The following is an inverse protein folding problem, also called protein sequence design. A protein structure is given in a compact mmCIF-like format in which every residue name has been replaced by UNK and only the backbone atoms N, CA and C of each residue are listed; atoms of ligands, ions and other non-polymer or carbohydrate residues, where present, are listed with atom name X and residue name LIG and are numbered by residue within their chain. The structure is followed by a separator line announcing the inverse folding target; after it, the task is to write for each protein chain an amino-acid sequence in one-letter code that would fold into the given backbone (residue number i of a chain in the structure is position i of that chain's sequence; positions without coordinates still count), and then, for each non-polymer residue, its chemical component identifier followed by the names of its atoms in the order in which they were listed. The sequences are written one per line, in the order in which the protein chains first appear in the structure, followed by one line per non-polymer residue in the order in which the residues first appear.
data_IF_283581143181
#
_entry.id   IF_283581143181
#
_cell.length_a   1.000
_cell.length_b   1.000
_cell.length_c   1.000
_cell.angle_alpha   90.00
_cell.angle_beta   90.00
_cell.angle_gamma   90.00
#
_symmetry.space_group_name_H-M   'P 1'
#
loop_
_entity.id
_entity.type
_entity.pdbx_description
1 polymer ?
#
# COMPACT_ATOMS: atom_id res chain seq x y z
N UNK A 1 15.83 40.46 9.75
CA UNK A 1 15.91 39.20 9.10
C UNK A 1 14.84 39.43 8.20
N UNK A 2 15.95 38.59 6.60
CA UNK A 2 15.19 38.85 5.19
C UNK A 2 14.07 37.69 5.45
N UNK A 3 13.13 38.15 4.42
CA UNK A 3 12.24 37.23 3.94
C UNK A 3 12.74 35.82 3.81
N UNK A 4 14.01 35.75 2.85
CA UNK A 4 14.44 34.54 2.20
C UNK A 4 15.41 33.82 4.05
N UNK A 5 16.09 34.54 4.95
CA UNK A 5 16.41 33.92 6.25
C UNK A 5 15.47 33.40 6.66
N UNK A 6 14.21 34.31 7.18
CA UNK A 6 13.09 33.49 8.05
C UNK A 6 12.39 32.23 7.19
N UNK A 7 12.47 32.36 5.83
CA UNK A 7 12.12 31.19 5.55
C UNK A 7 12.99 29.92 5.36
N UNK A 8 13.83 30.31 5.21
CA UNK A 8 15.71 28.80 5.50
C UNK A 8 14.86 28.45 6.71
N UNK A 9 15.08 29.15 7.82
CA UNK A 9 15.23 29.43 9.15
C UNK A 9 13.35 28.46 9.49
N UNK A 10 12.41 28.52 8.99
CA UNK A 10 10.86 28.41 8.95
C UNK A 10 11.12 26.34 8.31
N UNK A 11 11.76 26.80 7.27
CA UNK A 11 11.89 25.14 6.11
C UNK A 11 12.84 24.42 7.02
N UNK A 12 13.44 24.74 7.93
CA UNK A 12 14.09 24.14 8.45
C UNK A 12 14.01 23.70 10.03
N UNK A 13 12.93 24.35 10.39
CA UNK A 13 12.39 24.12 11.79
C UNK A 13 10.91 23.37 11.45
N UNK A 14 11.01 23.20 10.13
CA UNK A 14 9.41 22.40 9.91
C UNK A 14 9.83 20.99 10.20
N UNK A 15 9.24 20.05 10.91
CA UNK A 15 9.57 18.73 11.51
C UNK A 15 9.29 17.57 9.81
N UNK A 16 10.29 17.90 8.85
CA UNK A 16 9.85 17.33 7.72
C UNK A 16 11.07 15.78 8.42
N UNK A 17 11.89 16.25 9.20
CA UNK A 17 12.19 14.72 10.19
C UNK A 17 11.03 14.25 10.51
N UNK A 18 9.66 13.90 9.58
CA UNK A 18 9.14 12.51 10.18
C UNK A 18 10.05 12.09 9.79
N UNK A 19 11.07 10.60 10.90
CA UNK A 19 11.41 9.77 10.72
C UNK A 19 11.12 8.83 10.01
N UNK A 20 11.40 8.84 8.54
CA UNK A 20 11.88 7.77 7.58
C UNK A 20 13.00 6.86 8.47
N UNK A 21 12.35 6.37 9.60
CA UNK A 21 13.76 5.19 10.11
C UNK A 21 13.44 3.53 9.59
N UNK A 22 13.44 3.28 8.35
CA UNK A 22 13.48 1.91 7.94
C UNK A 22 13.26 0.93 9.16
N UNK A 23 13.49 1.06 10.35
CA UNK A 23 13.81 0.06 10.83
C UNK A 23 12.56 0.36 12.27
N UNK A 24 12.22 1.44 12.39
CA UNK A 24 10.91 1.82 13.11
C UNK A 24 9.78 1.30 12.86
N UNK A 25 9.84 0.63 11.42
CA UNK A 25 8.39 -0.18 10.97
C UNK A 25 8.34 -1.11 12.03
N UNK A 26 6.98 -1.31 12.57
CA UNK A 26 6.68 -2.78 13.11
C UNK A 26 7.46 -4.02 12.34
N UNK A 27 8.00 -5.15 12.86
CA UNK A 27 8.48 -6.28 12.10
C UNK A 27 7.62 -6.79 11.47
N UNK A 28 6.19 -6.92 11.73
CA UNK A 28 5.51 -7.51 11.18
C UNK A 28 4.87 -7.19 9.62
N UNK A 29 4.89 -5.53 9.67
CA UNK A 29 4.70 -4.59 8.71
C UNK A 29 6.09 -5.23 7.24
N UNK A 30 7.09 -5.17 7.92
CA UNK A 30 8.13 -5.61 6.72
C UNK A 30 8.60 -7.25 6.52
N UNK A 31 7.35 -7.93 7.31
CA UNK A 31 7.59 -9.26 6.86
C UNK A 31 6.21 -9.47 5.89
N UNK A 32 5.22 -8.85 6.13
CA UNK A 32 4.37 -8.57 5.03
C UNK A 32 4.28 -7.90 3.95
N UNK A 33 4.64 -6.73 3.90
CA UNK A 33 5.00 -5.89 2.71
C UNK A 33 6.42 -6.66 1.95
N UNK A 34 7.66 -6.21 2.97
CA UNK A 34 8.64 -6.44 2.57
C UNK A 34 9.21 -8.21 1.97
N UNK A 35 8.65 -8.68 3.32
CA UNK A 35 9.46 -10.92 2.54
C UNK A 35 8.43 -10.90 1.57
N UNK A 36 6.96 -10.75 2.01
CA UNK A 36 5.74 -11.54 1.52
C UNK A 36 4.91 -10.88 -0.17
N UNK A 37 5.40 -9.37 0.02
CA UNK A 37 4.65 -8.47 -0.68
C UNK A 37 5.34 -8.47 -1.86
N UNK A 38 6.55 -8.36 -1.88
CA UNK A 38 7.95 -7.92 -2.72
C UNK A 38 7.35 -8.76 -3.67
N UNK A 39 7.44 -10.36 -3.32
CA UNK A 39 7.48 -11.43 -4.69
C UNK A 39 6.34 -11.12 -5.42
N UNK A 40 5.24 -10.81 -4.72
CA UNK A 40 4.11 -10.53 -5.07
C UNK A 40 3.56 -9.63 -6.09
N UNK A 41 4.22 -8.32 -5.61
CA UNK A 41 4.25 -6.97 -6.40
C UNK A 41 4.76 -7.04 -7.89
N UNK A 42 6.03 -8.03 -8.09
CA UNK A 42 7.17 -8.19 -8.85
C UNK A 42 6.24 -8.98 -9.44
N UNK A 43 5.74 -10.39 -8.97
CA UNK A 43 4.86 -11.10 -10.24
C UNK A 43 3.99 -10.30 -10.51
N UNK A 44 3.25 -9.03 -10.05
CA UNK A 44 2.10 -8.26 -10.63
C UNK A 44 2.54 -7.80 -11.32
N UNK A 45 3.50 -6.86 -11.58
CA UNK A 45 4.05 -5.75 -11.96
C UNK A 45 5.10 -6.64 -13.45
N UNK A 46 5.51 -7.92 -13.06
CA UNK A 46 6.03 -8.72 -14.37
C UNK A 46 4.77 -9.36 -15.12
N UNK A 47 3.33 -9.13 -14.77
CA UNK A 47 2.19 -9.08 -15.88
C UNK A 47 2.13 -8.24 -16.74
N UNK A 48 2.33 -6.85 -16.23
CA UNK A 48 2.35 -5.71 -17.11
C UNK A 48 3.46 -5.85 -18.18
N UNK A 49 4.65 -6.22 -17.63
CA UNK A 49 5.70 -5.69 -18.36
C UNK A 49 5.91 -6.76 -19.73
N UNK A 50 5.85 -7.70 -19.21
CA UNK A 50 6.10 -9.33 -20.12
C UNK A 50 5.74 -9.21 -21.47
N UNK A 51 6.49 -9.52 -22.57
CA UNK A 51 5.49 -9.99 -24.10
C UNK A 51 5.43 -11.62 -24.21
N UNK A 52 3.88 -12.20 -24.52
CA UNK A 52 3.66 -11.15 -25.37
C UNK A 52 2.29 -10.25 -24.58
N UNK A 53 1.85 -9.74 -25.08
CA UNK A 53 1.22 -8.19 -24.55
C UNK A 53 -0.18 -8.32 -25.00
N UNK A 54 -0.92 -9.18 -24.56
CA UNK A 54 -2.44 -9.27 -24.72
C UNK A 54 -3.39 -8.17 -23.84
N UNK A 55 -3.99 -6.90 -24.26
CA UNK A 55 -4.73 -6.31 -23.52
C UNK A 55 -6.07 -6.86 -22.89
N UNK A 56 -6.36 -7.97 -23.64
CA UNK A 56 -7.74 -8.43 -23.30
C UNK A 56 -7.54 -9.38 -21.96
N UNK A 57 -6.21 -10.58 -22.08
CA UNK A 57 -5.73 -11.34 -20.89
C UNK A 57 -5.21 -10.54 -19.72
N UNK A 58 -4.24 -8.78 -19.81
CA UNK A 58 -4.06 -8.45 -18.93
C UNK A 58 -5.15 -7.68 -18.05
N UNK A 59 -5.86 -7.34 -18.85
CA UNK A 59 -7.62 -6.91 -18.33
C UNK A 59 -8.58 -7.60 -17.22
N UNK A 60 -8.51 -9.22 -17.90
CA UNK A 60 -8.99 -10.09 -17.11
C UNK A 60 -8.28 -10.44 -15.98
N UNK A 61 -6.89 -10.70 -15.78
CA UNK A 61 -5.90 -10.75 -14.84
C UNK A 61 -6.51 -9.52 -14.02
N UNK A 62 -5.97 -8.40 -14.07
CA UNK A 62 -6.60 -7.21 -13.25
C UNK A 62 -7.35 -7.34 -12.57
N UNK A 63 -8.41 -7.63 -13.30
CA UNK A 63 -9.96 -7.29 -12.76
C UNK A 63 -10.11 -8.58 -12.30
N UNK A 64 -9.50 -9.85 -12.66
CA UNK A 64 -9.84 -10.90 -11.20
C UNK A 64 -9.48 -10.83 -9.84
N UNK A 65 -8.13 -10.15 -9.70
CA UNK A 65 -7.01 -9.56 -8.86
C UNK A 65 -7.77 -8.71 -8.54
N UNK A 66 -8.19 -7.78 -8.55
CA UNK A 66 -8.76 -6.88 -7.56
C UNK A 66 -10.04 -7.08 -7.44
N UNK A 67 -11.36 -7.81 -8.05
CA UNK A 67 -12.15 -8.23 -7.84
C UNK A 67 -11.93 -9.09 -6.21
N UNK A 68 -11.01 -10.32 -6.39
CA UNK A 68 -10.66 -11.12 -5.71
C UNK A 68 -9.81 -9.99 -4.20
N UNK A 69 -9.47 -9.43 -4.27
CA UNK A 69 -9.07 -8.90 -2.89
C UNK A 69 -9.88 -8.21 -2.15
N UNK A 70 -11.02 -7.31 -3.37
CA UNK A 70 -11.99 -6.61 -2.92
C UNK A 70 -13.00 -7.57 -1.81
N UNK A 71 -13.29 -8.73 -2.58
CA UNK A 71 -14.24 -9.66 -1.98
C UNK A 71 -13.26 -9.91 -0.55
N UNK A 72 -11.97 -10.40 -0.60
CA UNK A 72 -11.44 -11.02 0.61
C UNK A 72 -11.59 -9.66 1.68
N UNK A 73 -11.30 -8.21 1.21
CA UNK A 73 -11.45 -7.12 2.45
C UNK A 73 -13.10 -6.59 2.59
N UNK A 74 -13.60 -6.81 1.75
CA UNK A 74 -15.09 -6.66 1.42
C UNK A 74 -15.82 -7.84 2.61
N UNK A 75 -15.71 -9.28 2.12
CA UNK A 75 -15.73 -10.01 3.09
C UNK A 75 -15.53 -9.92 4.74
N UNK A 76 -14.17 -9.46 4.91
CA UNK A 76 -13.66 -9.15 6.07
C UNK A 76 -14.38 -7.81 6.80
N UNK A 77 -14.78 -7.32 5.88
CA UNK A 77 -15.75 -5.67 6.60
C UNK A 77 -17.10 -6.40 6.97
N UNK A 78 -17.34 -7.18 5.89
CA UNK A 78 -19.03 -7.58 6.17
C UNK A 78 -19.07 -8.71 7.52
N UNK A 79 -18.22 -9.52 7.84
CA UNK A 79 -18.24 -10.18 8.85
C UNK A 79 -18.03 -9.08 10.19
N UNK A 80 -16.92 -8.56 10.19
CA UNK A 80 -16.69 -7.79 11.50
C UNK A 80 -18.03 -6.76 11.96
N UNK A 81 -19.06 -6.37 10.68
CA UNK A 81 -20.44 -5.93 10.75
C UNK A 81 -21.38 -6.58 11.73
N UNK A 82 -21.55 -7.92 11.00
CA UNK A 82 -21.86 -8.74 11.48
C UNK A 82 -22.16 -9.27 13.05
N UNK A 83 -20.74 -9.19 13.23
CA UNK A 83 -20.05 -9.68 14.85
C UNK A 83 -20.98 -8.42 15.73
N UNK A 84 -20.89 -7.26 15.17
CA UNK A 84 -20.92 -6.08 16.24
C UNK A 84 -22.72 -5.85 16.23
N UNK A 85 -23.23 -6.11 15.13
CA UNK A 85 -24.57 -5.82 15.15
C UNK A 85 -25.39 -7.48 16.45
N UNK A 86 -24.94 -8.21 15.83
CA UNK A 86 -25.20 -9.72 16.57
C UNK A 86 -24.49 -9.71 18.20
N UNK A 87 -23.64 -8.31 18.78
CA UNK A 87 -23.26 -8.46 19.99
C UNK A 87 -23.26 -7.33 20.84
N UNK A 88 -23.47 -6.38 20.15
CA UNK A 88 -23.52 -4.87 20.74
C UNK A 88 -25.01 -4.04 20.25
#
# INVERSE_FOLDING_TARGET
MNLMTALMTAVWNVPLKAYFDPWAIPPGVWVIFGVIGLPVYTAFLGWFIGKPRDLKTLALGSTLFLLFVSALWGGLFVTTMQIRLLFF
#
